data_IF_150133729291
#
_entry.id   IF_150133729291
#
_cell.length_a   1.000
_cell.length_b   1.000
_cell.length_c   1.000
_cell.angle_alpha   90.00
_cell.angle_beta   90.00
_cell.angle_gamma   90.00
#
_symmetry.space_group_name_H-M   'P 1'
#
loop_
_entity.id
_entity.type
_entity.pdbx_description
1 polymer ?
#
# COMPACT_ATOMS: atom_id res chain seq x y z
N UNK A 1 1.44 -12.13 -9.93
CA UNK A 1 2.41 -11.29 -9.39
C UNK A 1 3.04 -9.95 -10.11
N UNK A 2 3.97 -10.50 -11.22
CA UNK A 2 4.54 -9.87 -11.92
C UNK A 2 3.90 -8.55 -12.66
N UNK A 3 2.28 -9.04 -13.32
CA UNK A 3 1.45 -7.51 -13.76
C UNK A 3 1.33 -6.95 -12.34
N UNK A 4 1.03 -7.17 -11.54
CA UNK A 4 0.64 -6.04 -10.27
C UNK A 4 1.83 -4.76 -9.72
N UNK A 5 3.42 -6.25 -10.04
CA UNK A 5 4.45 -5.46 -9.97
C UNK A 5 4.99 -4.08 -10.81
N UNK A 6 4.75 -4.79 -12.05
CA UNK A 6 4.61 -3.61 -13.38
C UNK A 6 3.67 -2.17 -13.12
N UNK A 7 2.57 -2.97 -13.28
CA UNK A 7 1.48 -1.64 -12.70
C UNK A 7 2.13 -0.34 -11.53
N UNK A 8 2.45 -0.81 -10.75
CA UNK A 8 2.84 -0.58 -9.76
C UNK A 8 4.16 0.37 -9.96
N UNK A 9 5.55 -0.27 -10.90
CA UNK A 9 6.29 0.41 -11.45
C UNK A 9 5.72 1.31 -12.17
N UNK A 10 4.65 1.33 -12.76
CA UNK A 10 4.69 2.34 -14.02
C UNK A 10 3.80 3.38 -12.82
N UNK A 11 2.92 3.38 -12.12
CA UNK A 11 2.36 4.35 -11.35
C UNK A 11 3.26 4.86 -10.34
N UNK A 12 4.37 4.19 -10.25
CA UNK A 12 5.78 5.03 -9.04
C UNK A 12 6.54 5.55 -10.08
N UNK A 13 6.82 5.39 -11.43
CA UNK A 13 7.64 6.85 -12.60
C UNK A 13 5.94 8.13 -12.79
N UNK A 14 5.07 7.36 -12.87
CA UNK A 14 4.31 8.18 -13.16
C UNK A 14 4.00 9.78 -12.02
N UNK A 15 3.74 9.23 -10.70
CA UNK A 15 3.66 9.83 -9.38
C UNK A 15 4.87 10.45 -9.16
N UNK A 16 6.43 10.19 -9.82
CA UNK A 16 7.44 10.87 -9.50
C UNK A 16 7.31 12.02 -10.73
N UNK A 17 6.87 12.03 -12.05
CA UNK A 17 6.43 12.87 -12.85
C UNK A 17 5.69 13.97 -12.91
N UNK A 18 4.87 13.93 -11.67
CA UNK A 18 3.62 14.24 -11.18
C UNK A 18 3.59 15.73 -10.77
N UNK A 19 2.71 16.72 -11.16
CA UNK A 19 3.01 18.36 -10.11
C UNK A 19 2.56 18.03 -9.19
N UNK A 20 2.66 16.52 -8.17
CA UNK A 20 2.66 17.09 -6.58
C UNK A 20 2.73 17.78 -5.88
N UNK A 21 2.49 18.48 -4.97
CA UNK A 21 2.93 19.49 -4.33
C UNK A 21 3.49 19.02 -3.18
N UNK A 22 4.76 19.47 -2.34
CA UNK A 22 5.11 19.43 -1.21
C UNK A 22 4.64 20.05 -0.71
N UNK A 23 3.86 18.64 0.35
CA UNK A 23 4.63 17.98 1.46
C UNK A 23 3.87 16.51 0.87
N UNK A 24 3.00 16.10 -0.16
CA UNK A 24 2.34 15.02 -0.44
C UNK A 24 3.36 14.23 -1.02
N UNK A 25 4.40 14.71 -2.25
CA UNK A 25 5.08 14.17 -3.00
C UNK A 25 5.89 12.88 -2.18
N UNK A 26 6.57 13.05 -0.91
CA UNK A 26 7.99 12.07 -0.72
C UNK A 26 6.44 10.83 -0.22
N UNK A 27 5.66 10.75 0.46
CA UNK A 27 4.66 9.33 0.81
C UNK A 27 4.06 9.14 -0.30
N UNK A 28 3.59 9.84 -1.27
CA UNK A 28 2.66 9.51 -2.81
C UNK A 28 4.03 8.28 -3.36
N UNK A 29 5.23 9.05 -3.01
CA UNK A 29 6.02 8.71 -4.24
C UNK A 29 6.62 7.28 -3.90
N UNK A 30 7.03 7.15 -2.44
CA UNK A 30 7.41 6.08 -1.78
C UNK A 30 6.54 5.24 -1.72
N UNK A 31 5.18 5.16 -1.47
CA UNK A 31 4.18 4.23 -1.24
C UNK A 31 4.41 3.14 -2.47
N UNK A 32 4.46 3.38 -3.41
CA UNK A 32 3.82 2.52 -4.40
C UNK A 32 5.23 1.39 -4.55
N UNK A 33 6.63 2.52 -3.75
CA UNK A 33 7.48 1.74 -4.36
C UNK A 33 7.62 0.98 -2.85
N UNK A 34 7.64 0.88 -1.91
CA UNK A 34 7.93 0.25 -0.91
C UNK A 34 6.43 -1.22 -1.20
N UNK A 35 5.42 -1.20 -1.84
CA UNK A 35 4.43 -2.18 -2.00
C UNK A 35 5.28 -2.90 -3.36
N UNK A 36 5.94 -2.32 -4.38
CA UNK A 36 6.90 -3.01 -5.50
C UNK A 36 8.18 -3.99 -4.72
N UNK A 37 8.67 -3.68 -3.76
CA UNK A 37 10.01 -4.36 -2.64
C UNK A 37 9.30 -4.92 -2.01
N UNK A 38 8.24 -5.14 -1.41
CA UNK A 38 7.56 -6.10 -0.55
C UNK A 38 6.84 -6.90 -1.85
N UNK A 39 6.40 -7.04 -3.07
CA UNK A 39 6.51 -7.77 -3.37
C UNK A 39 7.53 -8.85 -4.21
N UNK A 40 8.68 -8.18 -4.30
CA UNK A 40 10.19 -9.08 -4.63
C UNK A 40 10.26 -9.61 -3.33
N UNK A 41 10.00 -9.16 -2.23
CA UNK A 41 10.86 -9.88 -0.91
C UNK A 41 9.95 -11.01 -0.58
N UNK A 42 8.62 -11.38 -1.50
CA UNK A 42 7.83 -12.38 -0.94
C UNK A 42 7.94 -13.51 -2.32
N UNK A 43 8.47 -12.86 -3.36
CA UNK A 43 8.81 -14.36 -4.33
C UNK A 43 9.82 -14.97 -3.83
N UNK A 44 10.44 -14.10 -2.53
CA UNK A 44 11.94 -14.83 -2.10
C UNK A 44 11.48 -15.85 -0.63
N UNK A 45 10.27 -15.52 -0.12
CA UNK A 45 9.79 -16.59 0.60
C UNK A 45 9.69 -18.02 0.46
N UNK A 46 10.30 -18.62 1.54
CA UNK A 46 10.38 -20.28 1.33
C UNK A 46 8.75 -21.15 2.23
N UNK A 47 8.59 -19.99 3.25
CA UNK A 47 7.26 -20.68 4.06
C UNK A 47 6.20 -19.79 4.27
N UNK A 48 5.01 -19.87 4.37
CA UNK A 48 3.71 -19.77 4.44
C UNK A 48 3.49 -18.62 3.15
N UNK A 49 3.71 -19.08 2.28
CA UNK A 49 4.20 -18.45 0.77
C UNK A 49 2.66 -18.19 -0.13
N UNK A 50 1.85 -18.79 0.74
CA UNK A 50 0.81 -18.56 0.14
C UNK A 50 0.19 -17.31 0.83
N UNK A 51 0.15 -16.92 2.03
CA UNK A 51 0.07 -16.14 2.94
C UNK A 51 0.44 -14.77 2.54
N UNK A 52 1.74 -15.15 2.30
CA UNK A 52 3.15 -14.06 1.86
C UNK A 52 2.38 -13.71 0.53
N UNK A 53 2.21 -13.93 -0.46
CA UNK A 53 1.35 -13.90 -1.61
C UNK A 53 0.15 -13.23 -1.86
N UNK A 54 -0.86 -13.07 -0.83
CA UNK A 54 -2.10 -13.03 -0.42
C UNK A 54 -1.88 -11.42 0.42
N UNK A 55 -0.86 -11.24 1.49
CA UNK A 55 -0.57 -10.02 1.79
C UNK A 55 0.19 -9.17 0.72
N UNK A 56 0.78 -9.23 -0.11
CA UNK A 56 1.63 -8.64 -1.07
C UNK A 56 0.79 -8.47 -2.39
N UNK A 57 -0.30 -8.98 -2.84
CA UNK A 57 -1.46 -8.88 -3.81
C UNK A 57 -2.23 -7.92 -3.18
N UNK A 58 -2.81 -8.33 -1.92
CA UNK A 58 -3.63 -7.04 -0.94
C UNK A 58 -2.88 -5.98 -1.01
N UNK A 59 -1.73 -5.57 -0.59
CA UNK A 59 -1.00 -4.36 -0.47
C UNK A 59 -0.91 -3.77 -2.07
N UNK A 60 -0.66 -4.47 -3.29
CA UNK A 60 -0.43 -3.82 -4.50
C UNK A 60 -1.69 -3.61 -4.74
N UNK A 61 -2.88 -4.04 -4.74
CA UNK A 61 -4.39 -3.44 -4.94
C UNK A 61 -4.73 -2.29 -4.80
N UNK A 62 -4.13 -2.32 -3.35
CA UNK A 62 -4.84 -0.94 -1.84
C UNK A 62 -4.00 -0.22 -2.39
N UNK A 63 -2.30 -0.36 -2.63
CA UNK A 63 -1.68 0.58 -2.91
C UNK A 63 -2.58 1.54 -3.88
N UNK A 64 -2.28 0.68 -5.20
CA UNK A 64 -2.90 1.48 -6.92
C UNK A 64 -4.62 1.91 -6.24
N UNK A 65 -4.89 1.48 -5.80
CA UNK A 65 -6.46 1.94 -5.46
C UNK A 65 -6.28 3.12 -4.91
N UNK A 66 -5.28 3.52 -3.94
CA UNK A 66 -5.13 4.92 -2.98
C UNK A 66 -4.41 5.62 -3.80
N UNK A 67 -3.37 5.36 -4.35
CA UNK A 67 -2.33 6.15 -4.53
C UNK A 67 -2.94 6.71 -6.57
N UNK A 68 -3.45 6.03 -6.98
CA UNK A 68 -4.06 6.20 -8.59
C UNK A 68 -4.59 7.57 -8.68
N UNK A 69 -5.63 8.40 -7.97
CA UNK A 69 -6.35 9.41 -8.24
C UNK A 69 -5.13 10.34 -8.10
N UNK A 70 -4.26 10.55 -7.37
CA UNK A 70 -2.60 11.42 -7.15
C UNK A 70 -2.15 11.40 -8.71
N UNK A 71 -2.50 10.54 -9.71
CA UNK A 71 -1.82 10.59 -10.75
C UNK A 71 -3.13 10.93 -11.66
N UNK A 72 -4.28 11.16 -12.10
CA UNK A 72 -5.15 10.69 -12.26
C UNK A 72 -6.41 11.75 -12.21
N UNK A 73 -6.51 12.55 -10.90
CA UNK A 73 -7.35 13.28 -10.38
C UNK A 73 -6.36 14.36 -9.53
N UNK A 74 -5.73 14.99 -9.71
CA UNK A 74 -4.45 15.85 -8.55
C UNK A 74 -5.22 16.98 -7.98
N UNK A 75 -6.11 17.62 -8.77
CA UNK A 75 -7.19 18.26 -8.45
C UNK A 75 -8.25 18.23 -7.25
N UNK A 76 -8.54 16.92 -7.36
CA UNK A 76 -9.96 16.43 -6.40
C UNK A 76 -9.10 15.54 -5.08
N UNK A 77 -8.09 16.02 -4.51
CA UNK A 77 -7.32 15.25 -3.92
C UNK A 77 -7.77 16.33 -2.38
N UNK A 78 -8.09 15.77 -0.99
CA UNK A 78 -8.14 16.78 0.00
C UNK A 78 -6.48 16.86 0.14
N UNK A 79 -5.82 18.22 0.40
CA UNK A 79 -4.60 18.72 0.50
C UNK A 79 -4.83 18.74 1.69
N UNK A 80 -5.49 18.66 2.63
CA UNK A 80 -5.36 19.06 4.46
C UNK A 80 -4.18 18.10 5.21
N UNK A 81 -3.59 18.85 6.19
CA UNK A 81 -2.53 18.50 7.22
C UNK A 81 -3.41 17.11 7.34
N UNK A 82 -4.51 16.91 7.74
CA UNK A 82 -4.70 15.13 8.29
C UNK A 82 -4.49 14.43 6.67
N UNK A 83 -4.93 14.62 5.63
CA UNK A 83 -4.30 13.53 4.50
C UNK A 83 -3.06 13.71 4.90
N UNK A 84 -2.68 14.05 4.72
CA UNK A 84 -0.95 14.17 4.36
C UNK A 84 -0.34 13.46 6.29
N UNK A 85 -0.61 13.80 6.86
CA UNK A 85 -0.33 12.43 8.19
C UNK A 85 -0.98 11.27 7.83
N UNK A 86 -1.88 10.99 7.46
CA UNK A 86 -2.71 9.36 6.88
C UNK A 86 -1.64 8.98 5.96
N UNK A 87 -0.91 9.93 4.62
CA UNK A 87 -0.48 9.00 3.81
C UNK A 87 1.27 8.71 5.00
N UNK A 88 1.96 9.71 5.65
CA UNK A 88 3.13 8.94 5.99
C UNK A 88 2.51 8.03 7.01
N UNK A 89 1.49 7.94 8.18
CA UNK A 89 0.55 6.79 8.44
C UNK A 89 1.34 5.24 7.51
N UNK A 90 0.46 5.34 6.81
CA UNK A 90 0.08 4.27 5.59
C UNK A 90 1.92 4.01 5.11
N UNK A 91 2.58 5.01 4.97
CA UNK A 91 4.11 4.99 4.41
C UNK A 91 4.84 4.46 5.24
N UNK A 92 4.46 4.55 6.77
CA UNK A 92 5.11 3.81 7.78
C UNK A 92 4.83 2.49 8.37
N UNK A 93 3.59 2.17 8.20
CA UNK A 93 3.03 0.67 8.36
C UNK A 93 3.53 0.12 7.28
N UNK A 94 4.01 0.48 5.86
CA UNK A 94 4.34 -0.46 4.82
C UNK A 94 5.34 -0.55 4.77
N UNK A 95 6.28 0.59 5.15
CA UNK A 95 7.99 0.47 5.48
C UNK A 95 8.21 -0.58 6.87
N UNK A 96 7.53 -0.75 7.98
CA UNK A 96 7.27 -1.68 8.78
C UNK A 96 7.04 -2.97 8.31
N UNK A 97 6.29 -3.10 7.19
CA UNK A 97 5.68 -4.70 7.16
C UNK A 97 7.13 -4.94 5.98
N UNK A 98 7.75 -4.30 5.28
CA UNK A 98 8.65 -4.54 4.74
C UNK A 98 10.08 -4.69 5.69
N UNK A 99 9.91 -4.28 6.77
CA UNK A 99 11.65 -4.65 7.48
C UNK A 99 11.26 -6.06 7.94
N UNK A 100 9.51 -6.58 8.94
CA UNK A 100 9.30 -7.86 9.68
C UNK A 100 9.56 -8.55 7.96
N UNK A 101 9.23 -8.59 6.72
CA UNK A 101 9.16 -9.57 5.84
C UNK A 101 10.52 -9.94 5.50
N UNK A 102 11.48 -8.98 5.36
CA UNK A 102 12.99 -9.32 5.37
C UNK A 102 13.35 -9.91 6.53
N UNK A 103 12.55 -10.10 7.92
CA UNK A 103 12.81 -11.01 9.11
C UNK A 103 12.87 -12.11 8.94
N UNK A 104 11.31 -12.63 7.82
CA UNK A 104 10.85 -13.56 7.84
C UNK A 104 11.74 -14.56 7.13
N UNK A 105 11.84 -13.99 6.00
CA UNK A 105 13.15 -13.88 4.79
C UNK A 105 14.33 -14.98 5.86
N UNK A 106 14.99 -14.09 6.70
CA UNK A 106 16.10 -14.36 7.58
C UNK A 106 15.86 -15.35 8.82
N UNK A 107 14.97 -15.38 9.32
CA UNK A 107 14.58 -16.56 10.10
C UNK A 107 14.99 -17.82 9.97
N UNK A 108 14.16 -18.43 8.30
CA UNK A 108 13.60 -19.72 8.23
C UNK A 108 15.10 -19.83 7.42
N UNK A 109 16.20 -19.32 7.31
CA UNK A 109 17.58 -19.63 7.34
C UNK A 109 18.13 -20.30 8.22
N UNK A 110 17.96 -19.91 10.31
CA UNK A 110 18.49 -20.53 11.16
C UNK A 110 17.59 -20.96 12.19
N UNK A 111 16.31 -21.08 11.61
CA UNK A 111 15.76 -22.22 12.93
C UNK A 111 14.45 -23.10 12.00
N UNK A 112 14.40 -24.07 11.60
CA UNK A 112 13.49 -24.92 11.02
C UNK A 112 12.41 -25.63 11.35
N UNK A 113 11.81 -25.58 12.62
CA UNK A 113 11.04 -26.33 13.42
C UNK A 113 9.72 -26.04 13.99
N UNK A 114 10.60 -24.68 14.42
CA UNK A 114 9.14 -23.59 15.60
C UNK A 114 8.09 -22.71 15.04
N UNK A 115 8.53 -22.16 13.58
CA UNK A 115 8.16 -20.48 13.26
C UNK A 115 6.87 -20.64 12.74
N UNK A 116 6.36 -22.13 12.29
CA UNK A 116 5.16 -22.05 10.91
C UNK A 116 3.75 -21.29 11.86
N UNK A 117 3.53 -21.91 12.59
CA UNK A 117 1.94 -21.14 13.19
C UNK A 117 2.41 -19.81 13.39
N UNK A 118 3.72 -19.26 13.76
CA UNK A 118 3.99 -18.01 14.41
C UNK A 118 4.27 -16.41 13.54
N UNK A 119 4.74 -17.48 12.29
CA UNK A 119 5.05 -16.95 10.56
C UNK A 119 3.52 -16.78 10.02
N UNK A 120 2.51 -17.14 10.28
CA UNK A 120 1.57 -17.00 9.50
C UNK A 120 0.63 -16.14 10.36
N UNK A 121 0.44 -16.67 11.88
CA UNK A 121 -0.17 -14.75 12.39
C UNK A 121 0.80 -13.54 12.60
N UNK A 122 1.97 -13.53 12.30
CA UNK A 122 2.72 -12.19 11.78
C UNK A 122 2.01 -11.91 10.39
N UNK A 123 2.03 -12.79 9.34
CA UNK A 123 1.28 -12.41 8.36
C UNK A 123 0.18 -11.70 8.52
N UNK A 124 -1.05 -12.16 9.18
CA UNK A 124 -1.83 -11.55 9.81
C UNK A 124 -2.08 -10.76 9.90
N UNK A 125 -1.28 -10.28 11.12
CA UNK A 125 -1.47 -8.75 11.66
C UNK A 125 -0.57 -8.12 10.80
N UNK A 126 0.36 -8.20 10.17
CA UNK A 126 0.44 -7.12 8.98
C UNK A 126 -0.41 -6.96 8.12
N UNK A 127 -1.09 -8.04 7.54
CA UNK A 127 -2.43 -7.68 7.20
C UNK A 127 -3.47 -6.73 7.20
N UNK A 128 -3.41 -6.94 9.04
CA UNK A 128 -4.63 -6.16 9.17
C UNK A 128 -4.20 -4.65 9.44
N UNK A 129 -2.95 -4.43 10.28
CA UNK A 129 -2.29 -3.09 10.33
C UNK A 129 -2.55 -2.22 8.79
N UNK A 130 -1.81 -3.10 7.46
CA UNK A 130 -2.28 -2.35 6.35
C UNK A 130 -3.49 -1.82 6.23
N UNK A 131 -4.56 -2.71 6.32
CA UNK A 131 -5.60 -2.81 6.09
C UNK A 131 -6.87 -1.49 7.29
N UNK A 132 -6.03 -1.46 8.43
CA UNK A 132 -6.42 -0.29 8.94
C UNK A 132 -6.30 1.22 8.56
N UNK A 133 -4.40 1.05 8.03
CA UNK A 133 -3.66 2.42 7.88
C UNK A 133 -4.90 2.81 6.42
N UNK A 134 -5.09 2.15 5.91
CA UNK A 134 -6.15 2.06 4.62
C UNK A 134 -7.23 3.06 5.10
N UNK A 135 -7.76 2.33 5.51
CA UNK A 135 -9.58 2.17 6.21
C UNK A 135 -9.47 3.55 6.70
N UNK A 136 -8.61 3.91 7.82
CA UNK A 136 -8.37 5.54 8.17
C UNK A 136 -8.67 5.95 7.10
N UNK A 137 -7.42 6.17 5.98
CA UNK A 137 -7.37 6.66 4.27
C UNK A 137 -8.36 7.46 3.90
N UNK A 138 -9.16 5.70 3.99
CA UNK A 138 -10.71 5.66 3.24
C UNK A 138 -11.72 6.40 3.72
N UNK A 139 -11.91 6.08 5.71
CA UNK A 139 -13.19 6.91 5.88
C UNK A 139 -13.55 7.83 6.13
N UNK A 140 -12.29 8.62 5.64
CA UNK A 140 -12.13 10.29 5.45
C UNK A 140 -12.73 10.53 4.18
N UNK A 141 -12.02 9.70 3.35
CA UNK A 141 -12.42 10.10 1.62
C UNK A 141 -13.74 9.69 1.48
N UNK A 142 -14.32 10.77 1.91
CA UNK A 142 -16.25 11.12 1.42
C UNK A 142 -15.18 11.39 0.19
N UNK A 143 -15.01 10.96 -1.12
CA UNK A 143 -14.73 10.98 -1.95
C UNK A 143 -16.05 11.31 -2.34
N UNK A 144 -16.32 12.50 -3.58
CA UNK A 144 -17.44 13.14 -4.02
C UNK A 144 -18.37 11.58 -4.83
N UNK A 145 -19.23 11.23 -3.81
CA UNK A 145 -20.14 10.47 -4.84
C UNK A 145 -21.26 11.45 -3.98
N UNK A 146 -21.73 12.81 -4.21
CA UNK A 146 -22.50 13.48 -3.76
C UNK A 146 -22.58 13.81 -5.60
N UNK A 147 -24.24 13.28 -5.64
CA UNK A 147 -24.70 13.70 -6.98
C UNK A 147 -24.24 14.44 -8.32
N UNK A 148 -23.97 14.75 -9.59
CA UNK A 148 -24.14 15.46 -10.35
C UNK A 148 -25.52 15.81 -10.05
N UNK A 149 -25.52 17.37 -10.08
CA UNK A 149 -26.83 18.03 -10.32
C UNK A 149 -26.73 18.23 -11.59
N UNK A 150 -26.53 17.40 -12.79
CA UNK A 150 -27.16 17.09 -14.15
C UNK A 150 -28.39 16.19 -14.16
N UNK A 151 -29.37 16.47 -13.93
CA UNK A 151 -30.85 16.23 -14.31
C UNK A 151 -32.05 16.54 -13.25
N UNK A 152 -32.33 17.59 -13.01
CA UNK A 152 -33.67 17.84 -12.49
C UNK A 152 -33.89 19.20 -12.99
N UNK A 153 -34.01 20.19 -14.61
CA UNK A 153 -34.51 20.21 -15.12
C UNK A 153 -36.22 19.88 -15.74
N UNK A 154 -36.85 20.35 -14.51
CA UNK A 154 -38.40 20.79 -14.83
C UNK A 154 -38.49 22.41 -14.51
#
# INVERSE_FOLDING_TARGET
>A
MENAKQGLQLLSKALNAAPIPDPFKSAVTAIPNIAVQIIEIVDSVKGNVEDAKELAIYIANVTDKTMRPFKTKPDELDRSPDTQMRLEELRGVLEKTEEEMLTLMSRRLRSRALSYGDDASKLAAMKQRVDDAINELQERRQWVAQDDPILHTY
#
